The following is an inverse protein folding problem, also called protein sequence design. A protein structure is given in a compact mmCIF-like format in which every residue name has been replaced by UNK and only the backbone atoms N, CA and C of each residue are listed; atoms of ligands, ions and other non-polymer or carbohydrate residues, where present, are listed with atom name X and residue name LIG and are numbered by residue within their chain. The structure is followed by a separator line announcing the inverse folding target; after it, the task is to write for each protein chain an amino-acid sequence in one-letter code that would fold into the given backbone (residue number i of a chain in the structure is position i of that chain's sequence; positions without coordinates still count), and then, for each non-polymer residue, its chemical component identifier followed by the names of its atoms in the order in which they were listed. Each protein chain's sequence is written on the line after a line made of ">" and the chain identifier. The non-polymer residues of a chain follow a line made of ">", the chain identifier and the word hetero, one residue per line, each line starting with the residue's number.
data_IF_758441738917
#
_entry.id   IF_758441738917
#
_cell.length_a   1.000
_cell.length_b   1.000
_cell.length_c   1.000
_cell.angle_alpha   90.00
_cell.angle_beta   90.00
_cell.angle_gamma   90.00
#
_symmetry.space_group_name_H-M   'P 1'
#
loop_
_entity.id
_entity.type
_entity.pdbx_description
1 polymer ?
#
# COMPACT_ATOMS: atom_id res chain seq x y z
N UNK A 1 0.92 3.17 -2.27
CA UNK A 1 1.06 3.92 -1.67
C UNK A 1 2.51 5.04 -1.77
N UNK A 2 2.44 5.84 -2.16
CA UNK A 2 3.87 6.51 -2.97
C UNK A 2 4.20 7.93 -1.86
N UNK A 3 5.20 7.41 -1.08
CA UNK A 3 5.48 8.38 -0.25
C UNK A 3 7.44 8.76 -0.04
N UNK A 4 7.52 9.66 0.24
CA UNK A 4 9.11 10.13 0.47
C UNK A 4 9.60 10.02 1.51
N UNK A 5 9.39 9.39 2.26
CA UNK A 5 9.36 8.93 3.92
C UNK A 5 10.27 8.13 3.89
N UNK A 6 11.55 7.81 4.65
CA UNK A 6 12.74 7.11 4.27
C UNK A 6 12.22 5.53 4.64
N UNK A 7 12.39 4.41 4.76
CA UNK A 7 12.06 3.05 5.40
C UNK A 7 12.72 2.80 6.90
N UNK A 8 13.34 3.46 7.36
CA UNK A 8 13.76 3.20 8.38
C UNK A 8 12.47 4.11 9.33
N UNK A 9 11.87 5.01 8.67
CA UNK A 9 10.39 5.76 9.73
C UNK A 9 9.54 5.40 9.76
N UNK A 10 8.92 4.30 8.91
CA UNK A 10 7.40 3.89 9.20
C UNK A 10 7.03 3.05 10.45
N UNK A 11 8.35 2.10 10.79
CA UNK A 11 8.03 1.51 11.64
C UNK A 11 6.77 2.11 13.00
N UNK A 12 5.49 1.59 13.16
CA UNK A 12 4.82 2.13 13.81
C UNK A 12 3.56 3.23 13.32
N UNK A 13 3.74 3.23 12.29
CA UNK A 13 2.97 4.37 11.64
C UNK A 13 1.71 4.01 11.31
N UNK A 14 0.86 4.29 11.71
CA UNK A 14 -0.81 4.28 11.39
C UNK A 14 -1.11 4.50 9.82
N UNK A 15 -1.69 3.76 8.83
CA UNK A 15 -1.88 3.86 7.61
C UNK A 15 -3.60 3.72 7.28
N UNK A 16 -3.97 4.05 6.88
CA UNK A 16 -5.48 4.56 6.20
C UNK A 16 -5.33 4.44 5.13
N UNK A 17 -6.59 3.69 4.32
CA UNK A 17 -6.79 3.50 3.02
C UNK A 17 -8.06 3.76 2.50
N UNK A 18 -8.68 4.85 1.57
CA UNK A 18 -10.28 5.14 1.25
C UNK A 18 -10.16 4.68 -0.12
N UNK A 19 -11.52 4.41 -0.21
CA UNK A 19 -12.10 4.02 -1.01
C UNK A 19 -12.06 5.63 -2.55
N UNK A 20 -12.22 5.13 -3.70
CA UNK A 20 -11.91 6.78 -4.52
C UNK A 20 -13.52 7.31 -4.59
N UNK A 21 -13.66 8.54 -4.74
CA UNK A 21 -14.90 9.30 -4.21
C UNK A 21 -15.89 9.06 -5.64
N UNK A 22 -15.15 8.49 -6.98
CA UNK A 22 -15.81 8.39 -8.29
C UNK A 22 -16.48 7.20 -8.20
N UNK A 23 -16.16 6.38 -7.46
CA UNK A 23 -17.21 4.75 -7.22
C UNK A 23 -17.91 4.78 -6.20
N UNK A 24 -18.23 6.17 -5.12
CA UNK A 24 -19.54 5.86 -4.45
C UNK A 24 -20.00 7.27 -4.42
N UNK A 25 -20.74 7.91 -5.27
CA UNK A 25 -21.24 9.00 -5.22
C UNK A 25 -21.00 9.70 -4.57
N UNK A 26 -19.67 10.48 -4.90
CA UNK A 26 -19.11 11.36 -3.98
C UNK A 26 -18.61 11.30 -2.89
N UNK A 27 -18.42 10.44 -2.34
CA UNK A 27 -17.88 9.60 -0.94
C UNK A 27 -16.76 9.05 -0.94
N UNK A 28 -15.83 9.14 0.34
CA UNK A 28 -14.79 8.26 0.76
C UNK A 28 -15.02 7.10 1.54
N UNK A 29 -14.90 5.44 1.70
CA UNK A 29 -15.06 4.85 2.74
C UNK A 29 -13.66 4.48 3.40
N UNK A 30 -13.61 4.42 4.09
CA UNK A 30 -12.48 3.74 4.66
C UNK A 30 -12.81 1.97 4.38
N UNK A 31 -11.59 1.92 4.02
CA UNK A 31 -11.32 0.47 3.44
C UNK A 31 -10.31 -0.24 4.25
N UNK A 32 -9.26 -0.18 4.72
CA UNK A 32 -8.25 -0.76 5.69
C UNK A 32 -7.75 0.49 6.36
N UNK A 33 -7.27 -0.33 7.98
CA UNK A 33 -6.39 0.64 8.36
C UNK A 33 -5.18 -0.47 8.90
N UNK A 34 -4.33 0.32 9.05
CA UNK A 34 -2.83 -0.90 8.88
C UNK A 34 -1.99 -0.14 9.73
N UNK A 35 -1.19 -0.64 10.97
CA UNK A 35 -0.03 -0.61 11.41
C UNK A 35 1.10 -0.86 10.47
N UNK A 36 2.08 -0.07 10.40
CA UNK A 36 3.47 -1.10 9.37
C UNK A 36 4.49 -1.60 10.42
N UNK A 37 4.69 -2.79 10.78
CA UNK A 37 5.76 -3.39 10.86
C UNK A 37 6.84 -3.21 10.46
N UNK A 38 6.98 -3.57 9.54
CA UNK A 38 7.74 -3.52 8.71
C UNK A 38 7.62 -2.19 7.40
N UNK A 39 9.12 -2.08 6.78
CA UNK A 39 9.63 -1.48 5.43
C UNK A 39 10.28 -1.62 5.08
N UNK A 40 10.39 -1.38 3.28
CA UNK A 40 11.51 -2.12 2.06
C UNK A 40 11.91 -1.13 1.23
N UNK A 41 12.85 -1.24 0.52
CA UNK A 41 13.21 -0.56 -0.36
C UNK A 41 13.13 -1.03 -2.08
N UNK A 42 12.76 -2.25 -1.67
CA UNK A 42 12.79 -3.19 -2.79
C UNK A 42 12.35 -4.65 -2.95
N UNK A 43 11.48 -4.57 -3.96
CA UNK A 43 10.28 -5.59 -4.22
C UNK A 43 11.16 -7.10 -3.55
N UNK A 44 12.59 -7.46 -3.87
CA UNK A 44 12.91 -8.29 -3.42
C UNK A 44 13.54 -8.47 -1.83
N UNK A 45 13.65 -7.35 -1.30
CA UNK A 45 13.64 -7.60 0.10
C UNK A 45 12.18 -8.15 1.12
N UNK A 46 11.25 -7.26 0.53
CA UNK A 46 9.72 -7.66 0.46
C UNK A 46 9.51 -9.37 0.41
N UNK A 47 9.89 -9.26 -1.15
CA UNK A 47 9.42 -10.86 -1.28
C UNK A 47 9.93 -11.98 0.28
N UNK A 48 11.49 -11.48 0.39
CA UNK A 48 12.10 -12.48 1.04
C UNK A 48 11.25 -12.10 2.28
N UNK A 49 10.96 -11.34 2.88
CA UNK A 49 10.17 -11.65 4.10
C UNK A 49 8.61 -12.32 4.20
N UNK A 50 8.16 -11.83 2.97
CA UNK A 50 6.50 -12.58 2.78
C UNK A 50 6.47 -14.37 2.48
N UNK A 51 5.59 -14.88 3.59
CA UNK A 51 5.24 -16.20 3.41
C UNK A 51 5.27 -16.74 2.28
N UNK A 52 5.21 -18.22 1.94
CA UNK A 52 4.92 -18.27 0.35
C UNK A 52 3.59 -18.39 0.50
N UNK A 53 2.35 -18.76 1.33
CA UNK A 53 1.22 -18.08 1.04
C UNK A 53 0.63 -17.71 0.54
N UNK A 54 1.43 -15.86 1.28
CA UNK A 54 1.54 -14.43 0.84
C UNK A 54 2.13 -14.36 -0.53
N UNK A 55 2.85 -14.76 -0.61
CA UNK A 55 3.38 -14.56 -2.03
C UNK A 55 3.17 -15.21 -3.34
N UNK A 56 2.29 -16.32 -3.29
CA UNK A 56 1.89 -16.93 -4.35
C UNK A 56 0.03 -15.90 -4.56
N UNK A 57 -0.02 -15.12 -3.36
CA UNK A 57 -1.57 -14.09 -3.43
C UNK A 57 -1.48 -12.94 -4.29
N UNK A 58 -0.64 -13.18 -3.47
CA UNK A 58 -0.21 -11.29 -4.04
C UNK A 58 1.43 -11.28 -4.85
N UNK A 59 1.84 -12.12 -5.68
CA UNK A 59 2.69 -12.08 -6.83
C UNK A 59 1.92 -11.38 -8.31
N UNK A 60 2.62 -10.69 -8.87
CA UNK A 60 2.31 -10.16 -10.25
C UNK A 60 2.19 -11.40 -11.63
N UNK A 61 3.02 -11.94 -11.35
CA UNK A 61 3.16 -13.25 -12.61
C UNK A 61 2.16 -13.91 -12.06
N UNK A 62 1.51 -14.65 -11.12
CA UNK A 62 0.82 -15.42 -10.97
C UNK A 62 -0.54 -15.05 -10.77
N UNK A 63 -1.22 -13.79 -10.82
CA UNK A 63 -2.44 -12.90 -10.28
C UNK A 63 -2.38 -11.15 -10.73
N UNK A 64 -3.53 -11.34 -11.77
CA UNK A 64 -3.74 -10.16 -12.60
C UNK A 64 -3.46 -8.92 -11.19
N UNK A 65 -4.29 -9.22 -10.12
CA UNK A 65 -4.61 -8.46 -9.30
C UNK A 65 -3.34 -8.09 -7.91
N UNK A 66 -2.39 -8.92 -8.22
CA UNK A 66 -0.93 -8.67 -7.53
C UNK A 66 -0.34 -7.62 -7.39
N UNK A 67 0.04 -7.59 -6.37
CA UNK A 67 1.27 -6.00 -5.92
C UNK A 67 2.68 -6.18 -5.59
N UNK A 68 3.08 -7.82 -5.63
CA UNK A 68 4.95 -7.94 -5.53
C UNK A 68 5.10 -8.74 -6.52
N UNK A 69 6.42 -8.44 -7.07
CA UNK A 69 7.11 -8.35 -8.20
C UNK A 69 8.19 -9.69 -7.93
N UNK A 70 8.10 -11.23 -8.36
CA UNK A 70 8.61 -12.18 -7.83
C UNK A 70 10.33 -12.30 -8.11
N UNK A 71 11.34 -12.10 -7.78
CA UNK A 71 12.61 -12.02 -8.03
C UNK A 71 12.75 -13.31 -9.19
N UNK A 72 13.90 -13.23 -9.80
CA UNK A 72 14.89 -14.32 -10.85
C UNK A 72 16.08 -14.15 -9.96
N UNK A 73 16.44 -15.44 -9.82
CA UNK A 73 17.81 -15.65 -9.35
C UNK A 73 18.29 -15.29 -8.20
N UNK A 74 19.64 -14.82 -7.91
CA UNK A 74 19.83 -13.86 -6.91
C UNK A 74 20.09 -12.78 -6.80
N UNK A 75 19.99 -12.20 -5.08
CA UNK A 75 19.92 -11.11 -4.27
C UNK A 75 21.28 -10.78 -4.71
N UNK A 76 21.15 -9.42 -5.28
CA UNK A 76 22.34 -8.07 -5.39
C UNK A 76 21.87 -6.91 -4.89
N UNK A 77 22.61 -6.05 -4.78
CA UNK A 77 22.02 -4.44 -4.96
C UNK A 77 21.55 -4.20 -5.97
N UNK A 78 22.40 -4.59 -7.32
CA UNK A 78 22.18 -4.22 -8.50
C UNK A 78 20.85 -5.03 -9.10
N UNK A 79 20.76 -6.05 -8.51
CA UNK A 79 19.46 -6.88 -9.39
C UNK A 79 18.10 -6.60 -8.90
N UNK A 80 18.16 -5.69 -7.50
CA UNK A 80 16.86 -5.73 -6.23
C UNK A 80 16.25 -4.55 -7.34
N UNK A 81 16.94 -3.49 -8.21
CA UNK A 81 16.21 -2.50 -8.83
C UNK A 81 16.07 -2.55 -10.23
N UNK A 82 16.99 -3.73 -11.00
CA UNK A 82 16.46 -4.51 -12.60
C UNK A 82 15.59 -4.91 -12.53
N UNK A 83 14.59 -4.38 -13.57
CA UNK A 83 13.30 -5.19 -13.67
C UNK A 83 13.86 -6.85 -14.65
N UNK A 84 14.64 -6.70 -15.32
CA UNK A 84 14.97 -7.90 -15.28
C UNK A 84 15.55 -8.96 -14.85
N UNK A 85 15.57 -8.68 -13.66
CA UNK A 85 16.07 -9.83 -12.46
C UNK A 85 14.52 -10.18 -11.33
N UNK A 86 13.33 -9.89 -12.58
CA UNK A 86 12.42 -10.33 -11.74
C UNK A 86 11.23 -11.13 -13.17
N UNK A 87 10.35 -12.07 -12.36
CA UNK A 87 9.10 -12.32 -13.20
C UNK A 87 8.48 -10.83 -13.90
N UNK A 88 7.92 -11.50 -15.30
CA UNK A 88 7.15 -10.52 -16.01
C UNK A 88 5.63 -11.04 -15.22
N UNK A 89 5.15 -9.64 -15.25
CA UNK A 89 3.21 -9.56 -14.75
C UNK A 89 2.54 -10.37 -15.61
N UNK A 90 1.64 -11.44 -14.87
CA UNK A 90 0.32 -12.18 -15.26
C UNK A 90 -0.40 -10.85 -16.45
N UNK A 91 -0.49 -11.46 -17.70
CA UNK A 91 -1.14 -11.07 -18.84
C UNK A 91 -2.35 -9.89 -18.93
N UNK A 92 -3.31 -10.18 -18.13
CA UNK A 92 -3.91 -9.35 -17.51
C UNK A 92 -3.76 -8.10 -16.73
N UNK A 93 -2.42 -7.85 -15.96
CA UNK A 93 -1.90 -6.68 -14.67
C UNK A 93 -2.37 -5.77 -15.14
N UNK A 94 -3.33 -4.47 -14.52
CA UNK A 94 -3.24 -3.49 -14.90
C UNK A 94 -2.34 -2.64 -15.41
N UNK A 95 -0.92 -2.89 -15.10
CA UNK A 95 0.39 -2.20 -15.83
C UNK A 95 1.08 -3.14 -16.29
N UNK A 96 0.79 -3.50 -17.19
CA UNK A 96 1.81 -4.70 -17.35
C UNK A 96 2.84 -4.26 -18.62
N UNK A 97 2.86 -3.06 -19.01
CA UNK A 97 4.02 -2.21 -19.68
C UNK A 97 5.00 -1.39 -18.81
N UNK A 98 4.75 -1.16 -18.15
CA UNK A 98 5.08 -0.15 -17.63
C UNK A 98 5.33 -0.51 -16.30
N UNK A 99 5.51 -1.83 -15.85
CA UNK A 99 5.94 -2.62 -14.59
C UNK A 99 7.71 -2.31 -14.31
N UNK A 100 8.26 -2.24 -15.28
CA UNK A 100 9.95 -1.67 -14.61
C UNK A 100 9.89 -0.72 -14.04
N UNK A 101 8.65 0.31 -14.20
CA UNK A 101 9.06 1.34 -13.70
C UNK A 101 8.72 1.14 -11.80
N UNK A 102 8.08 0.38 -11.59
CA UNK A 102 7.31 0.06 -10.25
C UNK A 102 7.83 -0.60 -9.79
N UNK A 103 9.31 -1.25 -10.59
CA UNK A 103 11.03 -1.78 -10.00
C UNK A 103 11.42 -1.02 -9.36
N UNK A 104 11.89 -0.05 -10.20
CA UNK A 104 12.77 1.12 -9.79
C UNK A 104 12.07 2.45 -10.10
N UNK A 105 10.80 2.77 -8.75
CA UNK A 105 10.10 3.70 -8.72
C UNK A 105 11.16 4.84 -7.82
N UNK A 106 11.59 5.96 -8.87
CA UNK A 106 12.14 6.89 -8.16
C UNK A 106 10.96 8.33 -8.68
N UNK A 107 11.25 9.20 -7.67
CA UNK A 107 9.55 10.12 -8.20
C UNK A 107 11.30 11.63 -9.01
N UNK A 108 10.68 12.24 -9.78
CA UNK A 108 11.55 13.16 -10.73
C UNK A 108 12.13 13.91 -9.55
N UNK A 109 13.47 14.36 -9.66
CA UNK A 109 14.30 15.29 -8.90
C UNK A 109 14.57 14.62 -7.28
N UNK A 110 14.13 13.72 -7.49
CA UNK A 110 14.91 12.66 -5.84
C UNK A 110 15.15 11.14 -5.96
N UNK A 111 16.53 10.97 -5.94
CA UNK A 111 17.04 9.50 -6.04
C UNK A 111 16.11 8.30 -4.99
N UNK A 112 15.37 8.88 -4.36
CA UNK A 112 14.80 8.05 -3.14
C UNK A 112 13.62 7.02 -3.91
N UNK A 113 13.44 5.82 -3.16
CA UNK A 113 12.85 5.23 -3.67
C UNK A 113 11.53 5.48 -2.59
N UNK A 114 10.18 4.80 -3.39
CA UNK A 114 9.10 4.75 -2.45
C UNK A 114 9.26 3.56 -1.41
N UNK A 115 9.36 3.82 -0.12
CA UNK A 115 9.45 2.22 0.47
C UNK A 115 7.35 1.13 0.13
N UNK A 116 7.84 0.49 0.22
CA UNK A 116 7.18 -0.75 0.86
C UNK A 116 6.90 -0.97 1.49
N UNK A 117 5.72 -1.00 2.33
CA UNK A 117 5.21 -1.32 3.74
C UNK A 117 4.30 -2.72 3.55
N UNK A 118 4.92 -3.45 4.78
CA UNK A 118 4.02 -4.69 5.69
C UNK A 118 3.74 -4.36 6.56
N UNK A 119 2.00 -4.51 7.01
CA UNK A 119 1.55 -4.17 8.00
C UNK A 119 1.53 -5.61 9.09
N UNK A 120 1.99 -5.13 10.49
CA UNK A 120 1.41 -5.50 11.56
C UNK A 120 -0.13 -6.35 11.55
N UNK A 121 0.40 -8.00 11.16
CA UNK A 121 -1.02 -9.16 11.32
C UNK A 121 -1.98 -8.71 12.60
N UNK A 122 -1.52 -8.47 13.96
CA UNK A 122 -2.07 -8.14 15.10
C UNK A 122 -2.96 -6.91 15.10
N UNK A 123 -2.68 -6.26 14.32
CA UNK A 123 -2.75 -4.17 14.32
C UNK A 123 -3.54 -3.81 12.64
N UNK A 124 -3.66 -4.57 11.87
CA UNK A 124 -4.42 -4.34 10.69
C UNK A 124 -6.05 -4.93 10.28
N UNK A 125 -6.29 -3.87 9.68
CA UNK A 125 -7.92 -3.95 9.68
C UNK A 125 -8.63 -3.55 8.43
N UNK A 126 -9.33 -4.46 7.91
CA UNK A 126 -10.46 -4.08 6.22
C UNK A 126 -11.36 -4.44 6.63
N UNK A 127 -12.31 -3.69 5.85
CA UNK A 127 -13.47 -3.28 6.33
C UNK A 127 -14.22 -3.95 4.66
N UNK A 128 -14.56 -5.09 4.94
CA UNK A 128 -15.63 -5.80 3.43
C UNK A 128 -16.78 -5.09 2.92
N UNK A 129 -17.73 -3.90 4.27
CA UNK A 129 -18.79 -3.26 4.08
C UNK A 129 -17.93 -1.60 4.31
N UNK A 130 -18.75 -1.17 3.32
CA UNK A 130 -18.33 0.54 3.42
C UNK A 130 -18.94 1.09 4.48
N UNK A 131 -18.94 0.92 5.49
CA UNK A 131 -19.75 1.96 6.81
C UNK A 131 -19.00 2.95 7.58
N UNK A 132 -17.66 3.10 7.02
CA UNK A 132 -16.99 4.03 7.77
C UNK A 132 -17.04 5.57 6.79
N UNK A 133 -17.98 6.48 7.06
CA UNK A 133 -17.72 7.77 6.62
C UNK A 133 -17.49 9.07 7.12
N UNK A 134 -16.68 9.69 5.99
CA UNK A 134 -16.28 10.75 6.14
C UNK A 134 -16.78 11.91 5.43
N UNK A 135 -17.07 13.20 6.21
CA UNK A 135 -18.00 14.27 6.44
C UNK A 135 -17.23 15.27 5.12
N UNK A 136 -15.90 14.90 5.12
CA UNK A 136 -14.55 16.31 3.83
C UNK A 136 -15.47 15.94 2.50
N UNK A 137 -15.71 16.37 1.49
CA UNK A 137 -15.77 15.99 0.20
C UNK A 137 -14.48 15.82 -0.41
N UNK A 138 -13.87 16.07 0.33
CA UNK A 138 -12.21 14.93 -0.37
C UNK A 138 -11.67 15.04 0.81
N UNK A 139 -11.11 13.92 1.58
CA UNK A 139 -9.87 13.54 2.02
C UNK A 139 -8.95 13.26 1.04
N UNK A 140 -8.72 14.85 1.14
CA UNK A 140 -7.47 14.55 0.15
C UNK A 140 -6.62 13.43 -1.48
N UNK A 141 -6.89 14.38 -2.21
CA UNK A 141 -5.65 13.90 -3.45
C UNK A 141 -4.67 13.54 -3.46
N UNK A 142 -4.04 12.00 -3.20
CA UNK A 142 -3.04 12.31 -2.76
C UNK A 142 -2.63 11.58 -1.14
N UNK A 143 -0.80 11.55 -0.79
CA UNK A 143 -0.96 11.03 0.64
C UNK A 143 -0.70 12.48 1.63
N UNK A 144 -1.82 12.21 2.49
CA UNK A 144 -1.24 12.91 3.61
C UNK A 144 -1.00 12.35 5.28
N UNK A 145 0.00 12.97 5.65
CA UNK A 145 0.21 12.92 6.99
C UNK A 145 -0.70 14.24 8.18
N UNK A 146 -1.60 13.48 8.81
CA UNK A 146 -2.36 13.99 9.97
C UNK A 146 -2.46 13.37 10.94
N UNK A 147 -2.35 14.02 12.27
CA UNK A 147 -2.40 13.66 13.35
C UNK A 147 -3.56 13.27 13.44
N UNK A 148 -4.07 12.26 14.52
CA UNK A 148 -4.95 11.32 14.57
C UNK A 148 -6.50 11.59 15.37
N UNK A 149 -5.86 13.07 16.36
CA UNK A 149 -6.77 14.07 16.81
C UNK A 149 -7.77 14.96 16.01
N UNK A 150 -6.72 15.31 15.27
CA UNK A 150 -7.31 16.23 14.00
C UNK A 150 -8.08 15.93 13.11
N UNK A 151 -7.67 14.42 12.62
CA UNK A 151 -8.44 13.22 11.43
C UNK A 151 -9.70 13.48 12.37
N UNK A 152 -9.94 12.93 13.41
CA UNK A 152 -11.15 12.42 13.97
C UNK A 152 -11.96 13.49 13.80
N UNK A 153 -11.48 15.02 14.90
CA UNK A 153 -12.18 15.96 14.95
C UNK A 153 -12.53 16.40 13.90
N UNK A 154 -11.36 16.32 12.56
CA UNK A 154 -12.17 17.26 11.26
C UNK A 154 -13.21 16.22 10.28
N UNK A 155 -13.25 15.05 10.37
CA UNK A 155 -13.52 14.36 9.86
C UNK A 155 -14.36 13.10 9.98
N UNK A 156 -14.89 12.67 11.56
CA UNK A 156 -15.47 11.70 11.49
C UNK A 156 -16.95 12.31 11.50
N UNK A 157 -18.13 12.24 10.73
CA UNK A 157 -19.50 11.74 11.26
C UNK A 157 -19.67 11.34 12.50
N UNK A 158 -20.11 11.80 12.98
CA UNK A 158 -20.90 10.67 14.10
C UNK A 158 -21.62 9.66 13.62
N UNK A 159 -21.10 8.06 13.52
CA UNK A 159 -21.45 7.34 13.27
C UNK A 159 -22.51 6.80 14.79
N UNK A 160 -23.95 6.70 14.09
CA UNK A 160 -24.76 5.88 14.90
C UNK A 160 -23.63 4.82 15.72
N UNK A 161 -23.11 4.52 16.54
CA UNK A 161 -22.12 4.10 17.57
C UNK A 161 -23.28 3.53 18.34
N UNK A 162 -24.07 2.28 18.12
CA UNK A 162 -24.34 1.24 18.75
C UNK A 162 -23.36 0.55 18.99
N UNK A 163 -23.00 0.38 20.34
CA UNK A 163 -21.57 -0.21 20.95
C UNK A 163 -22.14 -1.83 20.68
N UNK A 164 -20.94 -1.80 20.42
CA UNK A 164 -20.51 -3.81 19.82
C UNK A 164 -19.64 -4.13 21.19
N UNK A 165 -20.17 -4.18 22.31
CA UNK A 165 -19.57 -4.94 23.52
C UNK A 165 -19.70 -6.65 22.80
#
# INVERSE_FOLDING_TARGET
>A
MRSLRDVNNWRGTWVAGFSTISEHVGRNFLMYLMRIDKAFESHWSLWDELTTQVRQAKSTDTNQFGDVYRPLGRDTQENQFNACSYHQPHQSHKRRYDWPRDINYQRNGNHRRSALLLGDEEYSFVWDKCEILFNSENIGRGHRTVELGDFLHNHLCEANCRSIL
#
